data_IF_828029131199
#
_entry.id   IF_828029131199
#
_cell.length_a   1.000
_cell.length_b   1.000
_cell.length_c   1.000
_cell.angle_alpha   90.00
_cell.angle_beta   90.00
_cell.angle_gamma   90.00
#
_symmetry.space_group_name_H-M   'P 1'
#
loop_
_entity.id
_entity.type
_entity.pdbx_description
1 polymer ?
#
# COMPACT_ATOMS: atom_id res chain seq x y z
N UNK A 1 -56.83 -26.52 2.32
CA UNK A 1 -56.33 -26.53 1.02
C UNK A 1 -54.54 -25.63 1.76
N UNK A 2 -54.32 -25.97 2.45
CA UNK A 2 -53.26 -25.34 2.95
C UNK A 2 -51.97 -25.72 3.05
N UNK A 3 -51.82 -27.46 3.38
CA UNK A 3 -50.78 -27.95 3.26
C UNK A 3 -49.80 -28.37 2.12
N UNK A 4 -50.53 -28.25 1.12
CA UNK A 4 -49.86 -27.87 -0.32
C UNK A 4 -48.74 -26.91 -0.43
N UNK A 5 -49.70 -25.46 0.06
CA UNK A 5 -48.91 -24.74 -0.09
C UNK A 5 -47.47 -24.79 1.06
N UNK A 6 -47.63 -25.19 2.04
CA UNK A 6 -46.27 -25.19 3.16
C UNK A 6 -45.56 -26.29 2.60
N UNK A 7 -45.38 -27.21 1.91
CA UNK A 7 -44.70 -28.06 1.56
C UNK A 7 -43.89 -27.21 0.13
N UNK A 8 -44.86 -26.45 -0.42
CA UNK A 8 -44.29 -25.79 -1.67
C UNK A 8 -43.13 -24.48 -1.11
N UNK A 9 -43.28 -24.13 -0.21
CA UNK A 9 -42.95 -23.05 0.51
C UNK A 9 -41.35 -23.49 1.19
N UNK A 10 -41.15 -24.78 1.39
CA UNK A 10 -40.09 -25.63 1.79
C UNK A 10 -39.51 -25.62 1.02
N UNK A 11 -39.86 -26.12 -0.14
CA UNK A 11 -39.10 -26.49 -1.48
C UNK A 11 -38.33 -25.46 -2.32
N UNK A 12 -39.25 -24.14 -2.34
CA UNK A 12 -38.74 -23.17 -2.24
C UNK A 12 -37.20 -22.41 -1.83
N UNK A 13 -37.70 -22.77 -0.17
CA UNK A 13 -36.44 -22.57 0.70
C UNK A 13 -34.91 -23.37 0.04
N UNK A 14 -35.52 -24.67 0.00
CA UNK A 14 -34.17 -25.72 -0.40
C UNK A 14 -33.88 -25.44 -1.46
N UNK A 15 -34.08 -24.58 -2.73
CA UNK A 15 -33.59 -24.27 -3.90
C UNK A 15 -32.79 -23.16 -3.87
N UNK A 16 -32.97 -22.19 -2.75
CA UNK A 16 -32.09 -21.46 -2.12
C UNK A 16 -30.53 -21.91 -1.68
N UNK A 17 -30.69 -22.54 -1.46
CA UNK A 17 -29.39 -23.52 -0.39
C UNK A 17 -28.06 -23.50 -1.47
N UNK A 18 -28.64 -23.73 -2.67
CA UNK A 18 -27.47 -23.78 -3.82
C UNK A 18 -26.90 -23.40 -4.74
N UNK A 19 -27.54 -21.65 -4.56
CA UNK A 19 -26.61 -20.58 -5.45
C UNK A 19 -25.28 -20.42 -4.61
N UNK A 20 -24.84 -21.50 -4.45
CA UNK A 20 -23.39 -20.84 -4.25
C UNK A 20 -22.61 -19.73 -5.03
N UNK A 21 -22.19 -19.17 -4.51
CA UNK A 21 -20.94 -17.77 -5.30
C UNK A 21 -19.64 -18.76 -5.56
N UNK A 22 -20.02 -18.68 -6.93
CA UNK A 22 -18.82 -19.01 -7.40
C UNK A 22 -17.52 -18.34 -7.24
N UNK A 23 -16.73 -18.86 -6.34
CA UNK A 23 -15.22 -18.41 -6.14
C UNK A 23 -14.17 -18.04 -7.16
N UNK A 24 -14.40 -16.56 -6.75
CA UNK A 24 -13.09 -16.08 -8.09
C UNK A 24 -11.78 -16.84 -7.65
N UNK A 25 -11.28 -17.69 -8.76
CA UNK A 25 -10.12 -18.17 -8.99
C UNK A 25 -8.83 -16.79 -9.48
N UNK A 26 -7.83 -16.83 -8.37
CA UNK A 26 -6.97 -15.67 -7.78
C UNK A 26 -5.61 -16.92 -9.05
N UNK A 27 -5.02 -15.58 -9.71
CA UNK A 27 -3.84 -16.33 -10.63
C UNK A 27 -2.97 -16.74 -10.15
N UNK A 28 -2.89 -17.76 -8.91
CA UNK A 28 -1.96 -18.86 -8.33
C UNK A 28 -2.81 -20.19 -8.71
N UNK A 29 -3.00 -20.83 -9.34
CA UNK A 29 -3.34 -22.59 -9.19
C UNK A 29 -3.05 -23.30 -8.53
N UNK A 30 -1.76 -22.88 -7.98
CA UNK A 30 -1.36 -24.34 -6.71
C UNK A 30 0.07 -23.83 -6.04
N UNK A 31 0.10 -22.16 -5.88
CA UNK A 31 1.30 -21.58 -5.06
C UNK A 31 2.58 -21.80 -6.25
N UNK A 32 2.86 -22.39 -7.19
CA UNK A 32 3.84 -22.32 -8.37
C UNK A 32 3.38 -20.75 -9.12
N UNK A 33 4.82 -20.37 -8.88
CA UNK A 33 4.74 -18.74 -9.54
C UNK A 33 5.20 -19.14 -11.28
N UNK A 34 4.15 -18.55 -11.82
CA UNK A 34 3.89 -18.57 -13.48
C UNK A 34 5.42 -17.78 -14.06
N UNK A 35 6.43 -18.88 -14.20
CA UNK A 35 7.30 -18.93 -15.01
C UNK A 35 7.49 -18.09 -16.04
N UNK A 36 5.95 -17.97 -17.09
CA UNK A 36 5.76 -17.24 -18.50
C UNK A 36 5.52 -15.74 -18.08
N UNK A 37 5.67 -15.31 -16.74
CA UNK A 37 5.63 -13.84 -16.67
C UNK A 37 6.57 -12.80 -16.83
N UNK A 38 6.10 -11.93 -18.08
CA UNK A 38 6.91 -11.26 -18.33
C UNK A 38 7.28 -9.57 -17.63
N UNK A 39 8.14 -8.99 -17.58
CA UNK A 39 7.82 -8.02 -16.55
C UNK A 39 7.41 -6.84 -17.09
N UNK A 40 7.12 -6.70 -18.60
CA UNK A 40 5.98 -5.93 -18.96
C UNK A 40 4.48 -6.50 -18.30
N UNK A 41 4.09 -7.34 -18.09
CA UNK A 41 3.03 -7.88 -17.96
C UNK A 41 2.97 -7.47 -16.45
N UNK A 42 3.74 -7.97 -15.50
CA UNK A 42 4.23 -7.17 -14.01
C UNK A 42 4.32 -6.03 -13.65
N UNK A 43 4.75 -4.70 -14.72
CA UNK A 43 4.67 -3.87 -14.86
C UNK A 43 3.39 -3.42 -14.63
N UNK A 44 2.88 -3.63 -15.79
CA UNK A 44 1.38 -3.14 -16.28
C UNK A 44 0.13 -3.91 -15.22
N UNK A 45 0.52 -4.67 -14.06
CA UNK A 45 -0.25 -5.10 -13.49
C UNK A 45 -0.44 -4.28 -11.84
N UNK A 46 1.40 -3.80 -11.71
CA UNK A 46 1.32 -3.22 -10.45
C UNK A 46 0.75 -1.25 -10.79
N UNK A 47 1.28 -0.91 -12.26
CA UNK A 47 0.08 0.18 -12.40
C UNK A 47 -1.20 0.46 -12.24
N UNK A 48 -1.65 -0.87 -12.31
CA UNK A 48 -3.32 -0.80 -12.01
C UNK A 48 -3.66 -0.84 -10.98
N UNK A 49 -2.70 -1.17 -9.73
CA UNK A 49 -3.37 -0.74 -8.27
C UNK A 49 -2.83 0.38 -8.06
N UNK A 50 -2.56 1.16 -8.93
CA UNK A 50 -2.97 2.76 -8.74
C UNK A 50 -4.52 3.57 -8.27
N UNK A 51 -3.99 3.80 -6.44
CA UNK A 51 -5.00 4.07 -6.01
C UNK A 51 -5.42 5.38 -6.35
N UNK A 52 -6.98 5.30 -6.79
CA UNK A 52 -7.37 6.82 -7.38
C UNK A 52 -8.16 7.15 -6.25
N UNK A 53 -8.05 8.32 -5.80
CA UNK A 53 -8.40 9.12 -4.42
C UNK A 53 -7.85 10.54 -4.28
N UNK A 54 -9.18 11.03 -3.27
CA UNK A 54 -8.69 12.41 -3.35
C UNK A 54 -7.90 13.23 -1.80
N UNK A 55 -8.61 12.32 -1.16
CA UNK A 55 -8.59 12.14 0.47
C UNK A 55 -8.06 10.29 0.89
N UNK A 56 -6.99 10.42 1.45
CA UNK A 56 -6.63 9.28 2.34
C UNK A 56 -7.07 9.45 3.77
N UNK A 57 -7.39 9.12 4.95
CA UNK A 57 -7.31 9.10 6.21
C UNK A 57 -7.19 7.72 6.84
N UNK A 58 -5.98 7.74 7.27
CA UNK A 58 -5.43 5.90 8.14
C UNK A 58 -4.87 6.38 9.18
N UNK A 59 -4.41 4.97 9.73
CA UNK A 59 -3.70 4.81 11.03
C UNK A 59 -2.76 3.85 10.65
N UNK A 60 -1.12 4.16 11.02
CA UNK A 60 -0.35 3.58 10.91
C UNK A 60 -0.03 2.87 11.76
N UNK A 61 0.92 2.20 12.40
CA UNK A 61 1.50 0.95 13.42
C UNK A 61 2.91 1.29 12.76
N UNK A 62 3.89 1.99 13.59
CA UNK A 62 5.07 1.75 13.01
C UNK A 62 5.92 1.05 14.19
N UNK A 63 6.41 0.50 14.20
CA UNK A 63 7.31 -0.70 15.15
C UNK A 63 9.40 -0.28 14.78
N UNK A 64 10.00 0.17 16.01
CA UNK A 64 10.90 0.32 15.55
C UNK A 64 12.02 -0.88 16.93
N UNK A 65 12.20 -1.19 15.95
CA UNK A 65 13.41 -2.36 16.09
C UNK A 65 14.77 -2.68 16.37
N UNK A 66 15.48 -1.73 17.45
CA UNK A 66 17.28 -2.03 17.57
C UNK A 66 17.42 -2.91 18.56
N UNK A 67 18.10 -3.86 18.02
CA UNK A 67 18.78 -4.96 19.13
C UNK A 67 17.47 -6.18 19.65
N UNK A 68 17.67 -5.72 20.86
CA UNK A 68 16.58 -6.37 21.87
C UNK A 68 15.60 -5.30 22.39
N UNK A 69 15.31 -3.94 21.97
CA UNK A 69 14.28 -3.47 22.05
C UNK A 69 13.54 -3.33 21.06
N UNK A 70 11.82 -3.64 20.84
CA UNK A 70 11.18 -3.33 19.90
C UNK A 70 10.22 -2.18 20.95
N UNK A 71 9.42 -0.86 20.24
CA UNK A 71 9.13 0.27 20.90
C UNK A 71 7.68 0.63 19.44
N UNK A 72 7.19 0.22 19.69
CA UNK A 72 5.44 0.12 19.25
C UNK A 72 4.76 1.77 18.82
N UNK A 73 4.72 2.52 17.73
CA UNK A 73 3.86 3.47 17.92
C UNK A 73 2.80 3.92 16.96
N UNK A 74 1.56 4.03 17.33
CA UNK A 74 0.31 4.33 16.05
C UNK A 74 0.11 5.59 15.57
N UNK A 75 0.43 6.47 14.32
CA UNK A 75 0.73 7.58 13.86
C UNK A 75 -0.81 7.63 13.36
N UNK A 76 -1.70 8.26 13.04
CA UNK A 76 -2.57 9.30 12.57
C UNK A 76 -2.20 9.61 11.03
N UNK A 77 -2.34 9.20 9.61
CA UNK A 77 -2.19 9.50 8.51
C UNK A 77 -3.33 9.77 7.81
N UNK A 78 -2.98 11.25 6.75
CA UNK A 78 -4.10 11.76 5.98
C UNK A 78 -3.25 12.47 4.97
N UNK A 79 -3.91 11.97 3.56
CA UNK A 79 -3.23 11.95 2.49
C UNK A 79 -4.18 13.23 1.67
N UNK A 80 -4.01 14.13 1.02
CA UNK A 80 -4.48 14.81 0.38
C UNK A 80 -3.55 14.95 -0.99
N UNK A 81 -4.29 13.67 -2.36
CA UNK A 81 -3.04 13.16 -3.33
C UNK A 81 -2.75 14.72 -4.00
N UNK A 82 -0.96 14.67 -4.07
CA UNK A 82 -0.46 15.42 -5.04
C UNK A 82 -0.48 16.64 -4.16
N UNK A 83 -0.70 17.10 -2.68
CA UNK A 83 -0.80 18.09 -2.56
C UNK A 83 -0.15 18.09 -0.98
N UNK A 84 -0.69 17.36 0.02
CA UNK A 84 -0.28 16.79 1.21
C UNK A 84 -0.74 15.66 1.82
N UNK A 85 0.85 15.30 2.74
CA UNK A 85 0.88 14.53 3.84
C UNK A 85 1.12 14.91 4.92
N UNK A 86 0.09 14.69 5.82
CA UNK A 86 -0.18 14.72 7.27
C UNK A 86 -0.18 13.94 8.26
N UNK A 87 0.84 13.86 9.19
CA UNK A 87 1.07 12.76 9.80
C UNK A 87 0.89 13.77 11.29
N UNK A 88 0.89 12.48 12.22
CA UNK A 88 0.09 12.66 13.79
C UNK A 88 0.10 11.70 14.85
N UNK A 89 0.79 11.69 15.58
CA UNK A 89 0.93 11.24 17.24
C UNK A 89 0.29 11.73 18.26
N UNK A 90 -0.83 11.56 18.51
CA UNK A 90 -1.86 12.49 19.59
C UNK A 90 -1.51 13.83 19.20
N UNK A 91 -0.97 14.88 18.13
CA UNK A 91 -0.86 16.35 18.16
C UNK A 91 0.25 16.47 19.32
N UNK A 92 1.60 15.61 19.41
CA UNK A 92 2.84 15.69 20.16
C UNK A 92 3.38 15.65 19.12
N UNK A 93 3.82 15.01 18.56
CA UNK A 93 4.61 15.12 17.10
C UNK A 93 3.36 14.81 15.74
N UNK A 94 3.95 16.23 15.17
CA UNK A 94 3.04 16.10 14.15
C UNK A 94 4.82 16.12 12.44
N UNK A 95 4.26 15.46 11.35
CA UNK A 95 5.09 15.93 10.29
C UNK A 95 3.80 16.56 8.64
N UNK A 96 4.61 17.10 8.51
CA UNK A 96 3.65 17.91 7.06
C UNK A 96 4.60 17.99 5.77
N UNK A 97 4.19 17.32 4.80
CA UNK A 97 5.19 17.31 3.33
C UNK A 97 4.02 17.87 2.41
N UNK A 98 4.57 18.37 1.92
CA UNK A 98 4.12 19.12 0.50
C UNK A 98 4.93 18.92 -0.62
N UNK A 99 4.48 19.39 -1.89
CA UNK A 99 5.73 19.43 -3.07
C UNK A 99 6.98 19.53 -2.78
N UNK A 100 7.25 20.73 -2.40
CA UNK A 100 8.01 21.78 -1.69
C UNK A 100 8.85 21.78 -0.52
N UNK A 101 8.22 21.68 0.67
CA UNK A 101 8.16 21.42 2.08
C UNK A 101 8.11 20.18 2.61
N UNK A 102 8.97 20.13 3.92
CA UNK A 102 9.29 19.12 4.31
C UNK A 102 8.98 19.80 5.95
N UNK A 103 8.09 19.65 7.22
CA UNK A 103 8.24 20.17 8.22
C UNK A 103 7.69 19.09 8.76
N UNK A 104 8.49 18.90 9.99
CA UNK A 104 8.12 17.86 11.30
C UNK A 104 8.11 19.21 12.67
N UNK A 105 7.28 18.32 13.44
CA UNK A 105 7.60 19.24 14.91
C UNK A 105 7.85 18.24 15.97
N UNK A 106 8.11 18.39 16.88
CA UNK A 106 8.22 17.49 17.99
C UNK A 106 7.94 17.87 19.64
N UNK A 107 6.41 18.23 19.95
CA UNK A 107 6.63 18.86 21.35
C UNK A 107 6.93 17.95 22.61
N UNK A 108 7.68 16.92 22.33
CA UNK A 108 7.98 16.28 23.40
C UNK A 108 9.59 17.17 23.87
N UNK A 109 10.68 16.94 22.81
CA UNK A 109 11.65 17.75 23.43
C UNK A 109 12.28 19.19 22.75
N UNK A 110 10.45 20.07 22.54
CA UNK A 110 10.13 20.92 22.04
C UNK A 110 11.05 21.41 20.39
N UNK A 111 11.37 20.37 19.74
CA UNK A 111 12.46 20.28 18.11
C UNK A 111 11.59 20.84 17.34
N UNK A 112 12.10 21.31 16.33
CA UNK A 112 11.27 21.57 15.20
C UNK A 112 12.52 21.48 13.57
N UNK A 113 11.82 21.01 12.42
CA UNK A 113 12.40 20.76 11.10
C UNK A 113 10.97 21.68 10.31
N UNK A 114 11.86 22.44 9.17
CA UNK A 114 11.53 23.56 8.05
C UNK A 114 12.32 23.81 7.58
N UNK A 115 11.99 22.97 6.10
CA UNK A 115 12.71 22.57 4.64
C UNK A 115 12.27 22.21 3.62
N UNK A 116 13.31 21.69 2.72
CA UNK A 116 12.91 20.67 1.16
C UNK A 116 13.82 19.35 1.81
N UNK A 117 13.81 18.56 0.72
CA UNK A 117 13.83 17.52 0.71
C UNK A 117 15.04 16.83 0.89
N UNK A 118 16.26 17.38 1.26
CA UNK A 118 17.92 17.12 1.49
C UNK A 118 17.60 16.26 2.35
N UNK A 119 17.28 17.35 3.91
CA UNK A 119 17.44 16.50 4.94
C UNK A 119 16.63 14.80 4.74
N UNK A 120 15.57 14.94 4.04
CA UNK A 120 15.25 12.96 3.99
C UNK A 120 15.94 12.10 3.17
N UNK A 121 16.52 13.20 1.73
CA UNK A 121 17.29 12.64 0.77
C UNK A 121 18.63 11.84 1.58
N UNK A 122 19.21 12.93 2.42
CA UNK A 122 20.92 12.35 2.50
C UNK A 122 20.64 11.31 4.09
N UNK A 123 19.07 11.50 4.42
CA UNK A 123 19.08 10.33 5.40
C UNK A 123 18.82 9.31 5.06
N UNK A 124 18.14 8.89 4.18
CA UNK A 124 17.83 7.38 3.32
C UNK A 124 19.05 7.32 2.41
N UNK A 125 20.01 7.76 2.03
CA UNK A 125 20.70 7.93 1.02
C UNK A 125 20.23 7.84 -0.74
N UNK A 126 19.64 8.42 -0.57
CA UNK A 126 18.20 8.44 -2.21
C UNK A 126 18.01 9.78 -2.45
N UNK A 127 17.66 10.16 -3.51
CA UNK A 127 17.11 11.75 -3.99
C UNK A 127 15.62 11.37 -3.77
N UNK A 128 14.75 11.97 -2.67
CA UNK A 128 13.58 11.84 -2.74
C UNK A 128 12.67 13.57 -2.91
N UNK A 129 12.15 13.35 -3.63
CA UNK A 129 10.63 14.31 -3.79
C UNK A 129 9.21 14.15 -3.47
N UNK A 130 8.70 15.04 -3.36
CA UNK A 130 6.94 14.69 -2.68
C UNK A 130 6.51 13.47 -3.41
N UNK A 131 6.57 13.13 -4.94
CA UNK A 131 5.90 11.94 -5.46
C UNK A 131 6.79 10.71 -4.86
N UNK A 132 7.60 10.19 -4.99
CA UNK A 132 8.45 9.38 -3.75
C UNK A 132 8.29 8.89 -2.86
N UNK A 133 8.25 10.09 -2.10
CA UNK A 133 7.46 9.90 -0.52
C UNK A 133 5.66 9.57 -0.37
N UNK A 134 5.05 9.99 -1.17
CA UNK A 134 3.64 9.68 -1.60
C UNK A 134 3.67 8.35 -2.16
N UNK A 135 4.48 7.95 -3.21
CA UNK A 135 4.08 6.68 -3.97
C UNK A 135 4.58 5.36 -2.39
N UNK A 136 5.83 5.99 -1.89
CA UNK A 136 6.88 4.66 -0.92
C UNK A 136 5.35 4.53 0.36
N UNK A 137 4.60 5.29 0.82
CA UNK A 137 3.42 5.05 1.71
C UNK A 137 1.85 4.63 1.32
N UNK A 138 1.81 4.55 -0.19
CA UNK A 138 0.90 3.93 -0.82
C UNK A 138 1.22 2.62 -1.32
N UNK A 139 2.21 2.20 -1.26
CA UNK A 139 2.87 1.05 -1.92
C UNK A 139 2.79 0.87 -3.12
N UNK A 140 3.12 2.10 -3.80
CA UNK A 140 3.64 2.36 -5.44
C UNK A 140 4.89 2.36 -5.56
N UNK A 141 5.21 2.05 -6.65
CA UNK A 141 6.72 1.76 -7.60
C UNK A 141 7.17 3.92 -6.98
N UNK A 142 8.41 4.11 -6.22
CA UNK A 142 9.29 5.48 -6.42
C UNK A 142 10.10 5.47 -7.43
N UNK A 143 10.36 4.55 -8.74
CA UNK A 143 10.77 4.93 -9.50
C UNK A 143 9.75 4.33 -10.94
N UNK A 144 10.09 5.10 -11.89
CA UNK A 144 9.64 5.07 -12.92
C UNK A 144 9.81 3.69 -13.69
N UNK A 145 9.03 2.59 -13.91
CA UNK A 145 9.57 1.20 -14.30
C UNK A 145 9.00 1.20 -15.72
N UNK A 146 10.06 0.48 -16.23
CA UNK A 146 10.20 0.52 -17.88
C UNK A 146 10.65 -0.82 -18.19
N UNK A 147 10.08 -1.37 -19.19
CA UNK A 147 9.79 -3.01 -19.55
C UNK A 147 10.93 -2.92 -19.99
N UNK A 148 11.62 -2.36 -20.65
CA UNK A 148 13.69 -2.43 -21.31
C UNK A 148 14.37 -2.28 -20.34
N UNK A 149 13.80 -1.70 -19.07
CA UNK A 149 15.26 -1.58 -18.04
C UNK A 149 15.10 -2.61 -16.80
N UNK A 150 14.43 -3.47 -17.34
CA UNK A 150 13.68 -4.40 -15.80
C UNK A 150 13.60 -5.66 -16.29
N UNK A 151 14.39 -6.72 -15.76
CA UNK A 151 14.32 -8.33 -15.88
C UNK A 151 13.01 -8.56 -14.92
N UNK A 152 12.46 -9.85 -14.64
CA UNK A 152 11.62 -10.52 -13.81
C UNK A 152 12.54 -11.42 -13.04
N UNK A 153 12.92 -11.61 -11.74
CA UNK A 153 13.87 -12.13 -11.09
C UNK A 153 12.84 -13.06 -9.88
N UNK A 154 12.62 -14.03 -9.24
CA UNK A 154 12.10 -14.75 -8.39
C UNK A 154 12.64 -14.63 -6.96
N UNK A 155 12.22 -14.21 -6.36
CA UNK A 155 13.06 -13.81 -4.45
C UNK A 155 12.04 -14.62 -3.67
N UNK A 156 12.30 -15.39 -3.09
CA UNK A 156 11.48 -16.19 -1.80
C UNK A 156 10.33 -16.39 -3.03
N UNK A 157 8.95 -16.19 -2.43
CA UNK A 157 7.53 -16.54 -3.01
C UNK A 157 7.07 -15.42 -4.12
N UNK A 158 8.13 -14.79 -4.41
CA UNK A 158 7.09 -12.86 -5.16
C UNK A 158 8.19 -13.15 -6.50
N UNK A 159 7.65 -12.43 -6.81
CA UNK A 159 8.28 -11.88 -8.55
C UNK A 159 9.25 -10.51 -7.78
N UNK A 160 10.01 -10.32 -8.45
CA UNK A 160 11.15 -8.91 -7.89
C UNK A 160 11.41 -8.83 -9.48
N UNK A 161 11.07 -7.30 -9.64
CA UNK A 161 11.86 -6.26 -10.65
C UNK A 161 13.66 -6.04 -10.21
N UNK A 162 13.96 -6.59 -11.53
CA UNK A 162 15.73 -6.33 -11.07
C UNK A 162 16.16 -5.70 -12.28
N UNK A 163 16.67 -4.96 -12.02
CA UNK A 163 17.67 -3.64 -13.34
C UNK A 163 18.05 -4.42 -13.95
N UNK A 164 18.24 -4.49 -14.98
CA UNK A 164 18.83 -5.01 -16.52
C UNK A 164 20.75 -4.71 -16.25
N UNK A 165 21.52 -5.04 -16.20
CA UNK A 165 23.09 -4.68 -16.24
C UNK A 165 23.54 -4.34 -17.55
#
# INVERSE_FOLDING_TARGET
>A
MTFKTQFSLYTILLLFVFVGCKSTKTIVANGELNSRLTAKQLIKQTEKVESDFKTLVGKMKIEYIEKDRSEGTTVSLRIEKDKTIWMSKLGLVKAMITPTRVAFYNKLDNTYFDGDFKYLSNLLGTELDFQKVQNMLLGQSMFALNDKDYEIDVFDQSYQLKLKK
#
